data_IF_829559503514
#
_entry.id   IF_829559503514
#
_cell.length_a   1.000
_cell.length_b   1.000
_cell.length_c   1.000
_cell.angle_alpha   90.00
_cell.angle_beta   90.00
_cell.angle_gamma   90.00
#
_symmetry.space_group_name_H-M   'P 1'
#
loop_
_entity.id
_entity.type
_entity.pdbx_description
1 polymer ?
#
# COMPACT_ATOMS: atom_id res chain seq x y z
N UNK A 1 19.38 21.54 -25.93
CA UNK A 1 17.79 20.58 -25.85
C UNK A 1 17.90 20.10 -24.58
N UNK A 2 17.29 20.67 -23.61
CA UNK A 2 16.85 19.46 -22.54
C UNK A 2 15.73 18.30 -22.74
N UNK A 3 16.76 17.21 -23.24
CA UNK A 3 15.77 16.50 -23.09
C UNK A 3 15.81 15.39 -21.91
N UNK A 4 14.91 15.27 -21.23
CA UNK A 4 15.28 13.79 -19.98
C UNK A 4 15.12 13.18 -20.31
N UNK A 5 16.51 12.68 -20.11
CA UNK A 5 17.38 11.24 -20.13
C UNK A 5 16.73 10.57 -19.20
N UNK A 6 15.88 9.48 -19.34
CA UNK A 6 15.46 8.30 -18.23
C UNK A 6 17.08 7.46 -18.09
N UNK A 7 17.04 8.04 -16.90
CA UNK A 7 18.47 8.07 -15.97
C UNK A 7 18.20 6.59 -15.23
N UNK A 8 17.38 5.43 -15.59
CA UNK A 8 16.87 4.12 -15.39
C UNK A 8 16.26 3.71 -16.08
N UNK A 9 17.25 2.06 -16.35
CA UNK A 9 16.48 1.17 -17.34
C UNK A 9 15.00 0.37 -16.44
N UNK A 10 13.49 1.09 -16.87
CA UNK A 10 12.68 0.25 -15.64
C UNK A 10 12.52 -0.92 -16.60
N UNK A 11 12.25 -2.03 -15.69
CA UNK A 11 12.38 -3.41 -16.21
C UNK A 11 11.26 -4.22 -15.14
N UNK A 12 9.96 -5.30 -15.68
CA UNK A 12 8.74 -5.64 -14.71
C UNK A 12 9.43 -7.03 -14.64
N UNK A 13 9.46 -7.88 -13.38
CA UNK A 13 9.58 -8.80 -13.37
C UNK A 13 8.57 -9.98 -13.71
N UNK A 14 9.47 -11.15 -14.60
CA UNK A 14 7.88 -12.57 -15.07
C UNK A 14 7.32 -12.73 -14.08
N UNK A 15 6.29 -12.40 -13.71
CA UNK A 15 5.28 -13.09 -13.13
C UNK A 15 4.48 -12.06 -11.90
N UNK A 16 5.04 -10.44 -12.46
CA UNK A 16 4.21 -9.37 -11.57
C UNK A 16 3.20 -9.95 -11.84
N UNK A 17 2.33 -9.81 -10.61
CA UNK A 17 0.35 -9.85 -10.25
C UNK A 17 0.04 -8.11 -9.68
N UNK A 18 -0.93 -8.59 -10.12
CA UNK A 18 -1.89 -7.84 -9.09
C UNK A 18 -1.63 -7.90 -7.84
N UNK A 19 -1.89 -6.80 -6.81
CA UNK A 19 -2.10 -7.01 -5.51
C UNK A 19 -3.14 -7.62 -5.09
N UNK A 20 -3.20 -8.26 -3.80
CA UNK A 20 -4.10 -8.80 -3.63
C UNK A 20 -4.91 -8.37 -2.12
N UNK A 21 -5.99 -7.93 -1.71
CA UNK A 21 -6.52 -7.83 -0.68
C UNK A 21 -7.39 -8.76 -0.23
N UNK A 22 -7.17 -9.03 0.90
CA UNK A 22 -7.67 -10.17 2.00
C UNK A 22 -8.27 -9.76 2.54
N UNK A 23 -9.94 -9.50 2.45
CA UNK A 23 -10.73 -8.83 3.98
C UNK A 23 -11.66 -10.12 4.33
N UNK A 24 -12.00 -10.09 5.84
CA UNK A 24 -13.08 -10.68 6.97
C UNK A 24 -13.34 -9.55 7.43
N UNK A 25 -14.92 -9.86 7.13
CA UNK A 25 -15.63 -9.07 7.74
C UNK A 25 -16.99 -9.59 8.06
N UNK A 26 -17.36 -9.11 9.84
CA UNK A 26 -18.23 -9.79 10.69
C UNK A 26 -19.38 -8.67 10.82
N UNK A 27 -20.40 -8.97 10.74
CA UNK A 27 -21.48 -7.99 10.95
C UNK A 27 -22.57 -8.60 12.18
N UNK A 28 -22.85 -8.04 13.10
CA UNK A 28 -24.24 -8.64 14.29
C UNK A 28 -25.02 -6.84 13.69
N UNK A 29 -26.63 -7.30 13.73
CA UNK A 29 -27.28 -6.78 13.52
C UNK A 29 -28.48 -6.99 14.40
N UNK A 30 -29.30 -6.48 15.20
CA UNK A 30 -30.52 -6.30 16.26
C UNK A 30 -31.79 -5.25 16.34
N UNK A 31 -32.71 -5.83 16.41
CA UNK A 31 -34.06 -4.62 16.53
C UNK A 31 -33.86 -4.29 17.75
N UNK A 32 -34.21 -3.33 18.48
CA UNK A 32 -34.30 -2.94 19.87
C UNK A 32 -35.26 -1.65 19.90
N UNK A 33 -36.61 -2.48 20.24
CA UNK A 33 -37.56 -1.49 20.63
C UNK A 33 -38.27 -0.95 18.93
N UNK A 34 -38.37 -0.19 18.71
CA UNK A 34 -39.11 0.64 17.81
C UNK A 34 -37.80 1.42 17.11
N UNK A 35 -37.01 0.37 16.85
CA UNK A 35 -35.17 0.94 16.39
C UNK A 35 -34.24 -0.24 16.15
N UNK A 36 -32.59 -0.12 15.42
CA UNK A 36 -32.14 -0.69 15.47
C UNK A 36 -31.26 -0.48 15.82
N UNK A 37 -29.85 -1.45 16.08
CA UNK A 37 -28.48 -1.28 15.99
C UNK A 37 -27.37 -2.10 14.80
N UNK A 38 -26.66 -1.84 14.31
CA UNK A 38 -25.72 -3.15 13.59
C UNK A 38 -24.25 -2.67 14.24
N UNK A 39 -23.45 -3.86 14.34
CA UNK A 39 -21.88 -3.31 14.81
C UNK A 39 -21.09 -4.05 13.73
N UNK A 40 -20.55 -3.45 12.63
CA UNK A 40 -19.60 -4.26 11.51
C UNK A 40 -18.35 -4.38 11.85
N UNK A 41 -17.47 -5.70 11.92
CA UNK A 41 -15.90 -5.36 12.19
C UNK A 41 -15.50 -5.63 10.96
N UNK A 42 -14.42 -5.57 10.51
CA UNK A 42 -13.37 -4.88 8.91
C UNK A 42 -12.15 -5.36 9.17
N UNK A 43 -11.42 -6.76 9.16
CA UNK A 43 -9.90 -6.89 9.20
C UNK A 43 -9.72 -6.72 7.81
N UNK A 44 -8.82 -6.22 7.24
CA UNK A 44 -8.10 -6.58 5.84
C UNK A 44 -6.49 -6.42 5.67
N UNK A 45 -6.00 -6.93 4.90
CA UNK A 45 -4.89 -7.50 4.87
C UNK A 45 -4.31 -7.38 3.24
N UNK A 46 -3.59 -6.14 3.03
CA UNK A 46 -3.00 -6.37 1.43
C UNK A 46 -1.52 -6.97 1.04
N UNK A 47 -1.70 -8.06 0.25
CA UNK A 47 -0.20 -8.54 -0.07
C UNK A 47 0.15 -8.79 -1.25
N UNK A 48 1.19 -8.78 -1.67
CA UNK A 48 1.77 -8.69 -2.97
C UNK A 48 1.68 -7.50 -3.59
N UNK A 49 1.99 -5.92 -2.52
CA UNK A 49 2.44 -4.71 -3.28
C UNK A 49 3.75 -4.84 -4.07
N UNK A 50 3.05 -3.91 -5.17
CA UNK A 50 4.10 -3.49 -6.17
C UNK A 50 4.92 -2.73 -5.91
N UNK A 51 6.29 -2.69 -5.62
CA UNK A 51 7.60 -2.16 -5.03
C UNK A 51 8.73 -1.69 -6.31
N UNK A 52 9.54 -1.19 -6.38
CA UNK A 52 10.50 -0.66 -7.13
C UNK A 52 12.12 -1.32 -6.18
N UNK A 53 13.10 -1.90 -6.84
CA UNK A 53 14.14 -2.34 -6.49
C UNK A 53 15.48 -1.83 -7.37
N UNK A 54 16.08 -1.23 -6.69
CA UNK A 54 17.60 -1.37 -7.36
C UNK A 54 18.17 -1.80 -6.58
N UNK A 55 18.87 -3.49 -7.15
CA UNK A 55 19.72 -4.06 -6.03
C UNK A 55 20.77 -4.98 -7.30
N UNK A 56 21.65 -4.58 -6.88
CA UNK A 56 22.84 -4.38 -7.61
C UNK A 56 24.11 -5.70 -6.65
N UNK A 57 24.48 -7.11 -7.05
CA UNK A 57 24.25 -7.25 -8.53
C UNK A 57 22.98 -8.35 -8.67
N UNK A 58 22.52 -8.75 -7.84
CA UNK A 58 21.17 -10.11 -7.10
C UNK A 58 20.36 -10.24 -8.46
N UNK A 59 19.79 -8.65 -8.23
CA UNK A 59 18.38 -8.66 -9.53
C UNK A 59 18.18 -7.62 -10.68
N UNK A 60 18.36 -6.43 -9.78
CA UNK A 60 18.35 -5.17 -11.54
C UNK A 60 19.19 -5.17 -12.16
N UNK A 61 20.68 -5.44 -11.76
CA UNK A 61 22.04 -4.70 -12.21
C UNK A 61 21.89 -3.30 -13.05
N UNK A 62 23.24 -3.47 -13.84
CA UNK A 62 23.41 -1.93 -14.10
C UNK A 62 23.43 -1.69 -16.13
N UNK A 63 22.84 -1.03 -16.71
CA UNK A 63 22.91 -1.02 -18.46
C UNK A 63 23.89 0.08 -18.66
N UNK A 64 24.87 0.05 -19.67
CA UNK A 64 25.47 0.82 -19.94
C UNK A 64 24.50 1.32 -21.65
N UNK A 65 24.39 2.85 -21.47
CA UNK A 65 23.68 3.18 -22.36
C UNK A 65 24.79 3.68 -23.74
N UNK A 66 24.86 3.45 -24.55
CA UNK A 66 25.57 3.50 -25.89
C UNK A 66 24.93 3.69 -27.17
N UNK A 67 24.26 5.00 -27.92
CA UNK A 67 23.79 5.61 -28.53
C UNK A 67 24.64 6.53 -30.20
N UNK A 68 24.65 5.60 -31.31
CA UNK A 68 25.48 6.18 -32.30
C UNK A 68 26.97 6.05 -31.86
N UNK A 69 27.47 4.80 -31.32
CA UNK A 69 28.82 4.74 -30.91
C UNK A 69 29.25 5.89 -29.93
N UNK A 70 28.51 6.59 -29.30
CA UNK A 70 29.28 6.91 -28.18
C UNK A 70 28.62 6.42 -26.95
N UNK A 71 29.37 5.74 -25.32
CA UNK A 71 28.69 6.14 -24.37
C UNK A 71 28.41 6.92 -23.65
N UNK A 72 27.55 6.84 -22.78
CA UNK A 72 26.43 7.92 -22.27
C UNK A 72 26.82 7.54 -21.26
N UNK A 73 26.76 6.33 -20.45
CA UNK A 73 27.09 6.04 -18.86
C UNK A 73 26.42 5.10 -18.95
N UNK A 74 27.02 4.07 -17.25
CA UNK A 74 26.07 3.14 -16.74
C UNK A 74 25.19 3.58 -15.80
N UNK A 75 24.57 3.11 -16.15
CA UNK A 75 23.07 3.55 -15.21
C UNK A 75 22.80 2.22 -14.63
N UNK A 76 22.12 2.64 -13.03
CA UNK A 76 21.33 1.42 -12.55
C UNK A 76 19.94 0.86 -13.27
N UNK A 77 19.86 -0.22 -12.84
CA UNK A 77 18.14 -0.45 -13.78
C UNK A 77 16.95 -0.71 -12.61
N UNK A 78 16.25 -0.56 -12.51
CA UNK A 78 15.11 -0.46 -11.43
C UNK A 78 14.16 -1.44 -11.93
N UNK A 79 13.75 -2.38 -11.50
CA UNK A 79 12.58 -3.43 -11.45
C UNK A 79 11.55 -3.52 -10.28
N UNK A 80 10.05 -3.42 -11.22
CA UNK A 80 9.56 -3.87 -10.48
C UNK A 80 8.46 -4.95 -10.19
N UNK A 81 8.86 -5.30 -9.00
CA UNK A 81 8.32 -6.70 -8.08
C UNK A 81 7.31 -6.92 -7.22
N UNK A 82 6.52 -7.79 -7.06
CA UNK A 82 5.78 -8.09 -6.11
C UNK A 82 6.72 -8.24 -4.90
N UNK A 83 6.25 -7.34 -3.57
CA UNK A 83 7.14 -7.48 -2.44
C UNK A 83 5.99 -8.19 -1.04
N UNK A 84 6.72 -9.08 -0.30
CA UNK A 84 6.37 -8.92 0.79
C UNK A 84 6.79 -8.80 2.27
N UNK A 85 7.80 -7.95 1.94
CA UNK A 85 8.46 -6.61 2.57
C UNK A 85 7.46 -5.62 2.93
N UNK A 86 6.66 -5.43 1.72
CA UNK A 86 5.38 -3.99 1.91
C UNK A 86 4.26 -4.39 2.78
N UNK A 87 4.03 -4.17 3.57
CA UNK A 87 2.74 -4.43 4.56
C UNK A 87 1.88 -3.51 4.81
N UNK A 88 0.53 -4.01 5.01
CA UNK A 88 -0.66 -3.25 4.99
C UNK A 88 -1.83 -4.28 5.82
N UNK A 89 -1.70 -3.52 6.97
CA UNK A 89 -2.78 -3.76 8.05
C UNK A 89 -3.87 -3.19 8.44
N UNK A 90 -5.02 -3.07 8.02
CA UNK A 90 -6.27 -2.54 8.76
C UNK A 90 -7.62 -3.13 9.72
N UNK A 91 -7.64 -2.59 10.36
CA UNK A 91 -8.80 -3.08 11.33
C UNK A 91 -9.87 -2.35 11.81
N UNK A 92 -11.16 -2.10 11.46
CA UNK A 92 -11.80 -1.02 12.19
C UNK A 92 -13.24 -1.85 12.54
N UNK A 93 -13.84 -0.95 13.06
CA UNK A 93 -15.43 -1.24 14.03
C UNK A 93 -15.92 -0.10 13.48
N UNK A 94 -17.30 -0.45 13.24
CA UNK A 94 -18.54 0.42 12.31
C UNK A 94 -19.43 0.04 13.47
N UNK A 95 -20.19 1.01 14.07
CA UNK A 95 -21.04 0.96 15.18
C UNK A 95 -22.17 1.91 14.35
N UNK A 96 -23.44 1.34 13.97
CA UNK A 96 -24.66 2.54 13.51
C UNK A 96 -25.82 1.91 14.61
N UNK A 97 -26.57 3.06 14.66
CA UNK A 97 -28.07 2.56 14.89
C UNK A 97 -28.95 3.56 14.59
N UNK A 98 -30.48 3.48 15.57
CA UNK A 98 -31.28 4.35 15.35
C UNK A 98 -32.23 3.59 16.17
N UNK A 99 -33.31 4.69 16.72
CA UNK A 99 -34.02 4.81 17.82
C UNK A 99 -35.68 5.41 17.37
N UNK A 100 -36.74 5.05 17.26
CA UNK A 100 -37.72 6.37 16.76
C UNK A 100 -38.32 6.19 18.87
N UNK A 101 -38.08 7.38 19.28
CA UNK A 101 -37.80 7.93 20.73
C UNK A 101 -39.48 8.27 20.77
N UNK A 102 -39.81 9.10 19.82
CA UNK A 102 -41.47 9.53 20.02
C UNK A 102 -42.21 9.02 18.15
N UNK A 103 -43.64 9.20 18.04
CA UNK A 103 -43.90 8.79 16.89
C UNK A 103 -43.75 9.74 15.55
N UNK A 104 -42.85 10.91 15.84
CA UNK A 104 -42.82 11.78 15.49
C UNK A 104 -41.21 12.26 15.18
N UNK A 105 -40.65 11.66 16.06
CA UNK A 105 -39.03 12.16 16.66
C UNK A 105 -38.03 10.84 16.12
N UNK A 106 -36.78 10.77 15.60
CA UNK A 106 -36.05 9.45 15.76
C UNK A 106 -34.71 9.73 15.92
N UNK A 107 -33.74 9.68 16.77
CA UNK A 107 -32.47 9.70 16.58
C UNK A 107 -31.88 8.84 15.76
N UNK A 108 -30.63 8.82 15.20
CA UNK A 108 -29.80 7.70 14.65
C UNK A 108 -28.19 8.29 14.61
N UNK A 109 -27.46 7.16 15.26
CA UNK A 109 -26.15 7.66 15.41
C UNK A 109 -25.16 6.67 14.38
N UNK A 110 -23.84 7.01 13.93
CA UNK A 110 -22.79 6.22 13.54
C UNK A 110 -21.26 6.85 13.91
N UNK A 111 -20.65 5.65 14.40
CA UNK A 111 -19.38 6.02 14.85
C UNK A 111 -18.29 4.89 14.30
N UNK A 112 -17.41 5.23 13.66
CA UNK A 112 -16.34 4.60 12.70
C UNK A 112 -15.20 4.52 13.78
N UNK A 113 -14.68 3.36 14.05
CA UNK A 113 -13.12 3.55 14.59
C UNK A 113 -12.04 2.67 14.15
N UNK A 114 -11.33 2.87 13.67
CA UNK A 114 -10.01 2.58 13.31
C UNK A 114 -8.85 1.97 14.56
N UNK A 115 -9.15 0.00 14.35
CA UNK A 115 -8.26 -0.40 15.28
C UNK A 115 -6.63 -0.67 15.52
N UNK A 116 -6.41 -0.92 14.05
CA UNK A 116 -4.96 -0.84 13.20
C UNK A 116 -5.08 -0.55 11.99
N UNK A 117 -4.09 0.40 11.88
CA UNK A 117 -3.81 0.83 10.45
C UNK A 117 -2.17 0.70 10.55
N UNK A 118 -1.25 -0.13 10.23
CA UNK A 118 0.07 -0.03 10.21
C UNK A 118 0.48 -0.39 8.80
N UNK A 119 1.56 -0.37 8.50
CA UNK A 119 2.80 -0.34 7.59
C UNK A 119 3.59 0.10 7.35
N UNK A 120 4.45 -0.11 6.16
CA UNK A 120 5.56 0.75 5.82
C UNK A 120 5.19 0.95 4.46
N UNK A 121 4.13 0.64 3.52
CA UNK A 121 3.91 1.09 2.21
C UNK A 121 2.64 2.08 2.72
N UNK A 122 3.04 3.43 1.84
CA UNK A 122 1.84 4.56 1.80
C UNK A 122 1.20 4.16 0.21
N UNK A 123 2.33 3.75 -1.11
CA UNK A 123 1.82 3.15 -2.17
C UNK A 123 1.14 4.30 -3.06
N UNK A 124 1.24 5.56 -2.78
CA UNK A 124 0.26 6.70 -3.60
C UNK A 124 0.59 7.49 -3.16
N UNK A 125 1.27 8.66 -3.91
CA UNK A 125 1.31 9.78 -4.39
C UNK A 125 0.17 10.23 -5.06
N UNK A 126 0.27 11.61 -5.37
CA UNK A 126 -1.08 12.23 -5.49
C UNK A 126 -1.32 12.06 -6.86
N UNK A 127 -0.67 12.14 -7.75
CA UNK A 127 -0.38 11.67 -9.49
C UNK A 127 0.57 10.13 -9.34
N UNK A 128 0.87 9.52 -8.61
CA UNK A 128 2.01 8.42 -9.11
C UNK A 128 1.07 7.01 -8.02
N UNK A 129 0.63 6.28 -8.89
CA UNK A 129 0.05 4.89 -8.43
C UNK A 129 1.15 4.07 -8.58
N UNK A 130 1.69 3.24 -7.34
CA UNK A 130 2.64 2.40 -7.58
C UNK A 130 4.52 3.13 -7.38
N UNK A 131 4.33 4.34 -6.83
CA UNK A 131 5.49 5.13 -6.15
C UNK A 131 6.17 3.99 -5.35
N UNK A 132 7.11 3.55 -6.17
CA UNK A 132 7.90 2.56 -5.47
C UNK A 132 8.82 3.68 -3.90
N UNK A 133 9.27 2.70 -2.79
CA UNK A 133 9.47 3.22 -1.68
C UNK A 133 10.64 2.43 -1.86
N UNK A 134 11.83 3.09 -0.32
CA UNK A 134 13.17 2.20 -0.72
C UNK A 134 13.02 0.77 -0.15
N UNK A 135 12.27 0.28 0.24
CA UNK A 135 11.96 -1.02 0.45
C UNK A 135 12.77 -2.32 -0.05
N UNK A 136 13.27 -1.87 -1.06
CA UNK A 136 14.34 -2.23 -2.00
C UNK A 136 15.69 -1.95 -2.50
N UNK A 137 15.45 -1.12 -2.45
CA UNK A 137 16.60 -0.17 -2.89
C UNK A 137 18.44 -0.28 -2.10
N UNK A 138 19.53 -0.41 -3.30
CA UNK A 138 20.74 -0.62 -2.59
C UNK A 138 20.81 -1.47 -0.92
N UNK A 139 20.06 -3.20 -1.27
CA UNK A 139 20.18 -3.30 -0.03
C UNK A 139 21.50 -4.12 0.68
N UNK A 140 22.60 -4.06 0.19
CA UNK A 140 23.92 -3.51 0.84
C UNK A 140 24.48 -2.59 1.47
N UNK A 141 23.19 -1.29 1.49
CA UNK A 141 23.55 0.01 2.37
C UNK A 141 22.53 -0.09 3.41
N UNK A 142 21.48 -0.28 2.88
CA UNK A 142 20.30 -0.14 3.80
C UNK A 142 20.05 -1.44 4.32
N UNK A 143 19.34 -1.07 6.02
CA UNK A 143 19.05 -2.02 6.53
C UNK A 143 18.01 -2.03 7.48
N UNK A 144 17.24 -2.89 6.88
CA UNK A 144 15.65 -3.59 6.82
C UNK A 144 15.11 -2.81 8.47
N UNK A 145 15.61 -3.41 9.49
CA UNK A 145 15.32 -2.74 11.04
C UNK A 145 15.43 -1.14 11.44
N UNK A 146 16.21 -0.73 10.23
CA UNK A 146 16.63 1.41 10.52
C UNK A 146 15.87 1.79 9.66
N UNK A 147 15.85 1.09 8.03
CA UNK A 147 15.45 2.21 7.27
C UNK A 147 14.27 2.21 6.31
N UNK A 148 13.47 0.76 7.13
CA UNK A 148 11.72 0.60 6.79
C UNK A 148 10.66 0.21 7.67
N UNK A 149 10.30 1.51 8.60
CA UNK A 149 10.00 1.40 9.74
C UNK A 149 8.72 1.25 9.76
N UNK A 150 8.20 0.15 10.47
CA UNK A 150 6.98 -0.01 10.50
C UNK A 150 5.95 1.14 11.73
N UNK A 151 5.01 1.53 11.13
CA UNK A 151 3.99 2.75 11.64
C UNK A 151 2.59 2.48 11.48
N UNK A 152 2.48 3.85 12.26
CA UNK A 152 0.71 3.98 11.85
C UNK A 152 0.94 4.84 10.58
N UNK A 153 -0.08 4.15 9.53
CA UNK A 153 -0.04 5.16 7.89
C UNK A 153 -1.20 5.94 8.71
N UNK A 154 -0.55 7.48 8.28
CA UNK A 154 -1.70 8.46 7.83
C UNK A 154 -2.80 7.89 6.67
N UNK A 155 -3.87 8.52 6.92
CA UNK A 155 -5.33 8.55 6.18
C UNK A 155 -5.56 9.99 5.96
#
# INVERSE_FOLDING_TARGET
MSGSFPTANIFLEDGLHSPLTHEFTVTGAQEIGTGAVRATYVRRQATGLVESFIDDPTAAGKTTVIQNGVTFGTFDNVYYRNSDASVRDYQAVELQGNYRVRPNWTVAGHWTVQLKNEGNYEGEAANQPGAGTVLGDYPEILVEGRDFPMGRLDD
#
